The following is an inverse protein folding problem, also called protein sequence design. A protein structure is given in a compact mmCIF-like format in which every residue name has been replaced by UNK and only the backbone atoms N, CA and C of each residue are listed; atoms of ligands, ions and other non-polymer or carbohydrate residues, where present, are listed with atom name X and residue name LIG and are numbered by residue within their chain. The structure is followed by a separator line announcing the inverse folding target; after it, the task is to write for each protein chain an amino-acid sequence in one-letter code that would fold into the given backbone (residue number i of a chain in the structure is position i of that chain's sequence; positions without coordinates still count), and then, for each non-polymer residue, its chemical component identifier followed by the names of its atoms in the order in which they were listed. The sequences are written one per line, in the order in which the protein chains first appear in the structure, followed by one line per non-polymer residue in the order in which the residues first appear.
data_IF_969960162435
#
_entry.id   IF_969960162435
#
_cell.length_a   1.000
_cell.length_b   1.000
_cell.length_c   1.000
_cell.angle_alpha   90.00
_cell.angle_beta   90.00
_cell.angle_gamma   90.00
#
_symmetry.space_group_name_H-M   'P 1'
#
loop_
_entity.id
_entity.type
_entity.pdbx_description
1 polymer ?
#
# COMPACT_ATOMS: atom_id res chain seq x y z
N UNK A 1 -0.39 20.62 9.83
CA UNK A 1 -0.67 19.48 9.65
C UNK A 1 -1.34 18.91 10.65
N UNK A 2 -2.52 18.58 10.23
CA UNK A 2 -3.35 18.08 10.82
C UNK A 2 -3.70 16.95 11.32
N UNK A 3 -2.95 16.30 12.56
CA UNK A 3 -2.99 14.55 13.17
C UNK A 3 -4.10 14.01 13.24
N UNK A 4 -5.98 14.94 13.29
CA UNK A 4 -6.52 14.34 13.32
C UNK A 4 -7.54 13.73 12.48
N UNK A 5 -6.70 14.25 10.70
CA UNK A 5 -7.44 13.86 9.71
C UNK A 5 -6.02 12.88 9.19
N UNK A 6 -4.82 12.78 9.53
CA UNK A 6 -3.89 12.01 9.45
C UNK A 6 -4.29 10.47 9.86
N UNK A 7 -4.76 10.95 11.36
CA UNK A 7 -5.55 9.21 12.14
C UNK A 7 -6.62 9.16 11.91
N UNK A 8 -6.98 9.21 10.69
CA UNK A 8 -8.35 9.18 10.57
C UNK A 8 -8.85 7.45 10.66
N UNK A 9 -9.90 7.22 11.12
CA UNK A 9 -10.61 6.23 11.52
C UNK A 9 -11.63 5.50 10.32
N UNK A 10 -11.87 6.52 9.68
CA UNK A 10 -12.77 6.39 8.41
C UNK A 10 -12.20 4.97 7.31
N UNK A 11 -13.30 4.48 6.77
CA UNK A 11 -13.04 3.46 5.87
C UNK A 11 -13.85 3.82 4.71
N UNK A 12 -12.47 3.56 3.75
CA UNK A 12 -13.71 3.77 1.89
C UNK A 12 -14.76 3.00 1.74
N UNK A 13 -15.37 1.56 2.88
CA UNK A 13 -16.39 1.29 2.56
C UNK A 13 -17.78 1.93 2.74
N UNK A 14 -17.11 3.03 4.08
CA UNK A 14 -17.86 4.31 4.70
C UNK A 14 -18.63 3.37 5.59
N UNK A 15 -18.36 2.50 6.33
CA UNK A 15 -18.58 2.00 7.58
C UNK A 15 -18.23 2.68 8.56
N UNK A 16 -19.08 2.99 9.63
CA UNK A 16 -19.17 3.51 10.77
C UNK A 16 -17.85 3.33 12.04
N UNK A 17 -17.10 3.57 12.67
CA UNK A 17 -15.72 2.91 13.64
C UNK A 17 -16.64 2.42 14.74
N UNK A 18 -16.20 1.45 15.04
CA UNK A 18 -16.55 0.55 16.29
C UNK A 18 -16.19 0.91 17.47
N UNK A 19 -16.62 0.47 18.90
CA UNK A 19 -15.83 0.59 19.97
C UNK A 19 -14.19 0.47 20.48
N UNK A 20 -13.92 -0.34 19.21
CA UNK A 20 -12.44 -1.13 19.31
C UNK A 20 -11.80 -0.15 18.41
N UNK A 21 -10.73 0.03 18.78
CA UNK A 21 -9.06 0.57 17.90
C UNK A 21 -9.46 -0.06 16.46
N UNK A 22 -9.75 1.01 15.63
CA UNK A 22 -9.78 0.62 14.16
C UNK A 22 -8.07 -0.21 13.63
N UNK A 23 -7.09 0.74 14.04
CA UNK A 23 -6.04 0.31 13.28
C UNK A 23 -5.52 -1.08 14.13
N UNK A 24 -5.77 -1.64 15.28
CA UNK A 24 -5.71 -3.13 15.63
C UNK A 24 -6.53 -4.15 14.80
N UNK A 25 -7.94 -3.54 14.08
CA UNK A 25 -8.53 -4.49 13.14
C UNK A 25 -8.19 -4.17 12.28
N UNK A 26 -7.59 -3.29 12.08
CA UNK A 26 -6.43 -3.49 10.34
C UNK A 26 -5.29 -4.09 10.55
N UNK A 27 -4.67 -4.45 11.66
CA UNK A 27 -3.93 -5.28 11.92
C UNK A 27 -4.15 -6.83 11.81
N UNK A 28 -5.20 -7.16 12.48
CA UNK A 28 -5.70 -8.59 12.31
C UNK A 28 -6.36 -8.12 11.11
N UNK A 29 -6.90 -7.90 10.17
CA UNK A 29 -7.20 -7.59 8.60
C UNK A 29 -6.35 -8.28 7.69
N UNK A 30 -5.57 -7.27 8.09
CA UNK A 30 -3.99 -7.84 7.69
C UNK A 30 -3.20 -8.97 7.81
N UNK A 31 -3.09 -9.56 8.64
CA UNK A 31 -2.40 -10.63 9.19
C UNK A 31 -2.88 -11.66 8.86
N UNK A 32 -4.37 -11.70 8.95
CA UNK A 32 -5.19 -13.36 8.47
C UNK A 32 -5.86 -13.30 6.79
N UNK A 33 -5.58 -12.01 6.43
CA UNK A 33 -5.73 -11.72 4.87
C UNK A 33 -4.76 -13.37 4.11
N UNK A 34 -5.48 -13.37 3.32
CA UNK A 34 -4.83 -14.76 2.56
C UNK A 34 -3.70 -14.09 1.40
N UNK A 35 -3.39 -12.68 0.94
CA UNK A 35 -2.70 -12.26 0.52
C UNK A 35 -1.36 -12.29 1.19
N UNK A 36 -1.39 -11.58 2.66
CA UNK A 36 -0.16 -11.72 3.23
C UNK A 36 0.24 -12.74 3.60
N UNK A 37 -0.45 -14.10 3.99
CA UNK A 37 -0.32 -15.54 4.21
C UNK A 37 0.41 -16.29 3.26
N UNK A 38 0.15 -15.68 1.85
CA UNK A 38 1.25 -16.06 0.76
C UNK A 38 2.56 -15.71 0.85
N UNK A 39 2.88 -14.35 1.41
CA UNK A 39 3.81 -14.23 1.06
C UNK A 39 5.08 -15.17 2.05
N UNK A 40 4.44 -16.32 2.71
CA UNK A 40 5.00 -16.82 3.10
C UNK A 40 6.55 -18.15 1.96
N UNK A 41 5.49 -17.93 0.46
CA UNK A 41 6.11 -19.05 -0.44
C UNK A 41 6.80 -18.09 -1.12
N UNK A 42 6.66 -17.13 -0.89
CA UNK A 42 7.62 -16.21 -1.86
C UNK A 42 8.93 -15.82 -1.14
N UNK A 43 10.01 -16.16 -2.19
CA UNK A 43 11.51 -15.31 -1.68
C UNK A 43 11.76 -14.56 -1.55
N UNK A 44 12.38 -13.93 -0.58
CA UNK A 44 13.08 -12.47 -0.64
C UNK A 44 14.05 -11.97 -1.61
N UNK A 45 15.24 -12.91 -1.36
CA UNK A 45 16.19 -12.51 -2.45
C UNK A 45 16.75 -13.60 -3.06
N UNK A 46 16.89 -15.18 -2.04
CA UNK A 46 17.85 -16.42 -2.92
C UNK A 46 16.56 -17.34 -3.07
N UNK A 47 15.93 -17.81 -4.33
CA UNK A 47 14.87 -18.98 -4.66
C UNK A 47 15.55 -20.01 -4.40
N UNK A 48 14.67 -20.78 -3.98
CA UNK A 48 14.83 -23.06 -3.77
C UNK A 48 15.76 -23.01 -2.67
N UNK A 49 16.19 -21.75 -1.86
CA UNK A 49 17.13 -22.34 -0.53
C UNK A 49 16.53 -22.83 0.82
N UNK A 50 16.74 -23.76 1.04
CA UNK A 50 16.11 -23.84 2.51
C UNK A 50 16.96 -24.01 3.75
N UNK A 51 17.77 -23.01 3.64
CA UNK A 51 18.85 -22.37 5.42
C UNK A 51 17.78 -21.95 5.99
N UNK A 52 17.44 -21.78 7.24
CA UNK A 52 16.88 -21.26 8.23
C UNK A 52 17.28 -19.18 8.35
N UNK A 53 18.26 -18.72 7.58
CA UNK A 53 18.80 -17.67 7.71
C UNK A 53 18.36 -16.84 6.24
N UNK A 54 17.59 -17.69 5.42
CA UNK A 54 16.89 -17.47 4.18
C UNK A 54 15.80 -16.68 4.10
N UNK A 55 14.97 -15.16 4.50
CA UNK A 55 14.19 -14.83 4.38
C UNK A 55 13.06 -14.87 3.19
N UNK A 56 11.82 -15.18 3.64
CA UNK A 56 10.91 -15.45 3.26
C UNK A 56 10.26 -14.03 2.96
N UNK A 57 9.06 -13.80 1.98
CA UNK A 57 8.89 -12.34 1.92
C UNK A 57 7.79 -12.18 3.47
N UNK A 58 7.38 -13.14 4.04
CA UNK A 58 6.99 -13.04 5.55
C UNK A 58 7.50 -12.85 6.41
N UNK A 59 8.39 -13.21 6.78
CA UNK A 59 9.25 -13.40 7.14
C UNK A 59 9.98 -11.58 7.88
N UNK A 60 10.47 -11.69 6.37
CA UNK A 60 11.31 -10.13 6.07
C UNK A 60 10.52 -8.93 6.25
N UNK A 61 9.01 -9.01 5.99
CA UNK A 61 7.33 -7.94 6.36
C UNK A 61 7.10 -8.14 8.12
N UNK A 62 7.53 -9.34 8.73
CA UNK A 62 7.51 -8.99 10.30
C UNK A 62 8.95 -8.01 10.78
N UNK A 63 9.93 -8.66 10.47
CA UNK A 63 11.03 -8.02 10.57
C UNK A 63 10.71 -5.99 9.99
N UNK A 64 10.51 -5.92 9.29
CA UNK A 64 10.16 -4.44 8.80
C UNK A 64 9.48 -4.10 9.83
N UNK A 65 8.07 -4.79 9.91
CA UNK A 65 7.13 -4.12 10.75
C UNK A 65 7.79 -3.60 12.12
N UNK A 66 8.78 -4.71 13.10
CA UNK A 66 8.91 -4.52 14.38
C UNK A 66 10.05 -3.28 13.88
N UNK A 67 11.14 -3.13 13.20
CA UNK A 67 11.98 -2.50 13.18
C UNK A 67 11.59 -0.80 13.19
N UNK A 68 10.73 -0.80 11.91
CA UNK A 68 9.59 0.44 11.94
C UNK A 68 8.59 0.76 13.23
N UNK A 69 8.40 0.01 13.96
CA UNK A 69 7.41 0.32 14.90
C UNK A 69 8.42 0.62 15.94
N UNK A 70 9.52 0.18 16.25
CA UNK A 70 10.74 0.79 17.58
C UNK A 70 11.80 1.82 17.02
N UNK A 71 11.73 2.23 15.56
CA UNK A 71 11.97 3.77 14.98
C UNK A 71 11.05 4.65 15.21
N UNK A 72 9.81 4.37 14.94
CA UNK A 72 8.85 5.21 15.39
C UNK A 72 8.42 5.83 17.04
N UNK A 73 8.57 4.68 17.59
CA UNK A 73 8.45 4.75 18.88
C UNK A 73 10.05 6.09 19.45
N UNK A 74 11.23 5.63 19.00
CA UNK A 74 12.07 6.43 19.15
C UNK A 74 11.82 7.61 18.67
N UNK A 75 11.06 8.16 17.74
CA UNK A 75 10.68 9.47 17.42
C UNK A 75 9.63 9.94 18.35
N UNK A 76 8.68 9.60 18.41
CA UNK A 76 7.62 9.78 19.42
C UNK A 76 8.53 10.14 21.08
N UNK A 77 9.37 8.83 21.49
CA UNK A 77 10.45 10.07 22.53
C UNK A 77 11.03 11.10 22.32
N UNK A 78 11.57 11.20 20.90
CA UNK A 78 12.67 12.81 20.57
C UNK A 78 11.60 14.15 20.84
N UNK A 79 10.44 13.50 20.37
CA UNK A 79 9.24 14.68 20.20
C UNK A 79 8.88 14.83 21.44
N UNK A 80 8.53 13.92 22.65
CA UNK A 80 7.96 14.58 24.02
C UNK A 80 8.85 15.05 24.58
N UNK A 81 10.85 14.91 24.39
CA UNK A 81 11.39 15.81 24.65
C UNK A 81 11.86 17.35 24.20
N UNK A 82 11.06 17.59 22.88
CA UNK A 82 11.06 18.53 22.35
C UNK A 82 10.03 19.84 22.77
N UNK A 83 8.95 19.04 22.82
CA UNK A 83 7.62 19.54 23.36
C UNK A 83 7.74 20.17 24.72
N UNK A 84 8.49 19.22 25.41
CA UNK A 84 8.79 20.06 27.00
C UNK A 84 9.53 20.88 27.03
N UNK A 85 10.47 21.31 26.00
CA UNK A 85 11.32 22.19 26.00
C UNK A 85 10.59 23.55 25.01
N UNK A 86 9.70 23.21 24.47
CA UNK A 86 8.90 24.41 23.70
C UNK A 86 7.74 23.77 23.18
N UNK A 87 6.71 23.88 23.62
CA UNK A 87 5.26 23.57 23.52
C UNK A 87 4.97 23.70 22.09
N UNK A 88 4.30 22.91 21.32
CA UNK A 88 4.29 22.54 20.09
C UNK A 88 2.56 22.06 20.07
N UNK A 89 1.23 22.50 19.84
CA UNK A 89 0.04 21.67 20.09
C UNK A 89 -0.30 20.56 18.97
N UNK A 90 0.61 20.90 17.66
CA UNK A 90 0.09 19.77 16.66
C UNK A 90 1.01 18.41 16.97
N UNK A 91 2.64 18.42 17.61
CA UNK A 91 2.92 17.85 18.12
C UNK A 91 2.44 17.03 19.23
N UNK A 92 1.91 17.69 20.54
CA UNK A 92 1.43 17.40 21.40
C UNK A 92 -0.24 16.20 21.16
N UNK A 93 -0.82 16.60 20.56
CA UNK A 93 -1.74 16.17 19.35
C UNK A 93 -1.50 14.52 18.54
N UNK A 94 -0.41 14.82 18.27
CA UNK A 94 0.41 13.17 18.08
C UNK A 94 0.65 12.38 18.92
N UNK A 95 1.77 13.19 20.06
CA UNK A 95 2.08 12.28 21.37
C UNK A 95 0.75 11.82 21.72
N UNK A 96 -0.44 12.37 22.19
CA UNK A 96 -1.59 12.00 22.89
C UNK A 96 -2.17 10.84 21.72
N UNK A 97 -1.96 10.39 20.39
CA UNK A 97 -2.20 9.24 19.80
C UNK A 97 -1.04 8.28 19.45
N UNK A 98 -0.12 8.05 20.38
CA UNK A 98 0.84 7.71 19.68
C UNK A 98 0.78 6.40 19.43
N UNK A 99 0.14 5.66 20.10
CA UNK A 99 -0.53 3.98 20.02
C UNK A 99 -0.78 3.97 18.52
N UNK A 100 -1.67 4.16 18.18
CA UNK A 100 -2.35 5.04 16.99
C UNK A 100 -1.25 4.78 15.77
N UNK A 101 -0.38 5.98 16.06
CA UNK A 101 1.04 5.95 15.05
C UNK A 101 1.44 4.96 15.16
N UNK A 102 1.94 4.66 15.97
CA UNK A 102 2.90 2.94 16.31
C UNK A 102 2.30 1.95 15.35
N UNK A 103 0.67 1.70 15.50
CA UNK A 103 -0.31 0.71 14.72
C UNK A 103 0.01 1.22 13.46
N UNK A 104 -0.23 2.43 12.83
CA UNK A 104 -0.56 2.56 11.70
C UNK A 104 0.96 2.19 10.82
N UNK A 105 2.29 2.16 11.49
CA UNK A 105 3.40 2.07 10.84
C UNK A 105 3.83 0.85 11.06
N UNK A 106 3.04 0.02 11.76
CA UNK A 106 3.24 -1.70 11.67
C UNK A 106 2.50 -1.98 10.69
N UNK A 107 1.17 -1.31 10.32
CA UNK A 107 0.28 -2.23 9.54
C UNK A 107 0.56 -1.67 7.93
N UNK A 108 1.56 -0.65 7.57
CA UNK A 108 1.58 -0.13 6.68
C UNK A 108 3.34 -1.44 6.42
N UNK A 109 3.72 -1.10 7.35
CA UNK A 109 5.59 -2.15 7.07
C UNK A 109 4.83 -3.82 6.73
N UNK A 110 3.93 -4.49 6.68
CA UNK A 110 3.44 -5.61 6.98
C UNK A 110 2.86 -6.16 5.19
N UNK A 111 2.38 -4.72 5.23
CA UNK A 111 1.48 -4.94 3.60
C UNK A 111 2.66 -3.92 2.54
N UNK A 112 4.13 -3.85 3.09
CA UNK A 112 4.64 -2.81 1.81
C UNK A 112 5.50 -3.56 0.85
N UNK A 113 5.60 -4.75 0.62
CA UNK A 113 6.13 -5.59 -0.29
C UNK A 113 5.11 -6.84 -0.38
N UNK A 114 3.51 -6.61 -0.23
CA UNK A 114 2.36 -7.42 -0.24
C UNK A 114 2.55 -7.15 -2.18
N UNK A 115 2.14 -5.82 -2.77
CA UNK A 115 1.84 -6.32 -4.22
C UNK A 115 3.34 -6.45 -5.34
N UNK A 116 4.65 -6.92 -4.50
CA UNK A 116 5.70 -7.35 -5.52
C UNK A 116 5.95 -8.31 -6.14
N UNK A 117 6.20 -8.52 -7.62
CA UNK A 117 6.12 -10.38 -7.88
C UNK A 117 7.61 -10.75 -7.67
N UNK A 118 7.30 -12.31 -8.07
CA UNK A 118 8.83 -12.96 -7.54
C UNK A 118 9.77 -12.38 -8.74
N UNK A 119 11.08 -12.31 -7.83
CA UNK A 119 11.97 -11.48 -8.72
C UNK A 119 11.99 -9.82 -8.64
N UNK A 120 11.17 -9.05 -7.59
CA UNK A 120 11.12 -7.57 -7.60
C UNK A 120 11.10 -7.08 -8.51
N UNK A 121 11.97 -6.02 -8.72
CA UNK A 121 12.07 -5.26 -9.81
C UNK A 121 12.20 -5.79 -11.50
N UNK A 122 13.11 -6.66 -11.33
CA UNK A 122 13.52 -7.31 -12.33
C UNK A 122 12.05 -8.43 -12.73
N UNK A 123 11.29 -9.14 -12.14
CA UNK A 123 9.92 -9.50 -12.58
C UNK A 123 9.01 -8.07 -12.98
N UNK A 124 8.76 -7.00 -12.45
CA UNK A 124 7.99 -6.19 -12.78
C UNK A 124 8.45 -5.67 -14.25
N UNK A 125 9.55 -5.92 -14.44
CA UNK A 125 10.25 -5.07 -15.88
C UNK A 125 9.78 -6.56 -17.22
N UNK A 126 10.15 -7.80 -16.48
CA UNK A 126 9.33 -8.63 -17.66
C UNK A 126 8.08 -8.28 -17.35
N UNK A 127 7.02 -8.17 -16.41
CA UNK A 127 5.62 -8.03 -17.00
C UNK A 127 5.36 -6.93 -17.47
N UNK A 128 5.89 -5.97 -17.26
CA UNK A 128 5.93 -4.28 -18.51
C UNK A 128 5.91 -5.24 -19.58
N UNK A 129 7.47 -5.92 -20.07
CA UNK A 129 7.58 -5.75 -21.31
C UNK A 129 6.64 -6.82 -22.13
N UNK A 130 6.31 -8.16 -21.47
CA UNK A 130 5.32 -8.98 -21.96
C UNK A 130 3.92 -8.42 -22.16
N UNK A 131 3.41 -7.26 -21.35
CA UNK A 131 2.33 -6.85 -21.79
C UNK A 131 2.54 -5.64 -22.91
N UNK A 132 3.70 -4.95 -23.09
CA UNK A 132 3.77 -4.03 -23.87
C UNK A 132 3.75 -4.91 -25.21
N UNK A 133 4.61 -6.09 -25.21
CA UNK A 133 4.32 -7.06 -26.53
C UNK A 133 3.33 -8.02 -27.08
N UNK A 134 2.43 -8.22 -25.99
CA UNK A 134 1.88 -9.18 -26.27
C UNK A 134 0.04 -8.90 -26.45
N UNK A 135 -0.23 -7.95 -25.23
CA UNK A 135 -1.64 -7.35 -25.06
C UNK A 135 -1.72 -7.09 -25.89
N UNK A 136 -1.70 -6.17 -27.12
CA UNK A 136 -2.94 -5.43 -27.94
C UNK A 136 -2.71 -6.42 -29.41
N UNK A 137 -2.02 -7.90 -29.67
CA UNK A 137 -2.25 -8.58 -30.38
C UNK A 137 -3.31 -9.44 -29.40
N UNK A 138 -3.58 -10.18 -28.51
CA UNK A 138 -4.45 -10.78 -27.98
C UNK A 138 -5.82 -10.44 -27.43
N UNK A 139 -5.83 -9.00 -27.50
CA UNK A 139 -6.91 -8.22 -27.93
C UNK A 139 -7.81 -8.01 -28.80
N UNK A 140 -7.09 -7.37 -30.23
CA UNK A 140 -7.57 -7.57 -31.33
C UNK A 140 -7.95 -8.99 -31.96
N UNK A 141 -7.53 -9.62 -31.25
CA UNK A 141 -8.01 -11.11 -31.42
C UNK A 141 -9.43 -11.31 -30.72
N UNK A 142 -10.35 -10.86 -29.74
CA UNK A 142 -10.85 -11.02 -28.52
C UNK A 142 -12.64 -9.53 -29.17
N UNK A 143 -12.27 -8.79 -29.52
CA UNK A 143 -13.53 -7.78 -29.41
C UNK A 143 -13.40 -6.90 -30.15
N UNK A 144 -14.28 -5.98 -30.59
CA UNK A 144 -14.56 -4.88 -31.13
C UNK A 144 -14.04 -3.41 -29.90
N UNK A 145 -14.04 -4.04 -28.56
CA UNK A 145 -13.55 -3.42 -27.71
C UNK A 145 -12.26 -3.26 -27.65
N UNK A 146 -11.62 -3.48 -28.20
CA UNK A 146 -9.85 -3.46 -28.23
C UNK A 146 -9.35 -2.29 -28.47
N UNK A 147 -10.05 -1.42 -29.56
CA UNK A 147 -9.06 -0.47 -29.82
C UNK A 147 -9.70 0.71 -28.90
N UNK A 148 -10.70 0.92 -28.16
CA UNK A 148 -11.14 1.93 -27.18
C UNK A 148 -10.29 1.40 -25.54
N UNK A 149 -10.24 0.28 -25.53
CA UNK A 149 -9.33 -0.14 -24.23
C UNK A 149 -7.84 0.00 -24.80
N UNK A 150 -6.98 -0.16 -25.77
CA UNK A 150 -5.85 0.13 -25.93
C UNK A 150 -5.15 1.96 -25.96
N UNK A 151 -6.61 2.44 -26.30
CA UNK A 151 -6.62 4.08 -26.36
C UNK A 151 -6.75 4.37 -25.05
N UNK A 152 -7.26 3.79 -24.04
CA UNK A 152 -7.66 4.32 -22.82
C UNK A 152 -6.87 4.79 -21.87
N UNK A 153 -6.60 5.21 -20.67
CA UNK A 153 -5.61 5.82 -19.99
C UNK A 153 -5.42 3.99 -18.80
N UNK A 154 -6.72 3.09 -18.70
CA UNK A 154 -6.51 1.75 -18.61
C UNK A 154 -5.38 0.97 -18.60
N UNK A 155 -4.71 1.15 -19.97
CA UNK A 155 -3.55 0.45 -20.64
C UNK A 155 -2.16 0.97 -19.78
N UNK A 156 -2.02 1.69 -19.15
CA UNK A 156 -0.81 1.86 -18.65
C UNK A 156 -0.61 1.24 -17.22
N UNK A 157 -1.87 0.74 -16.90
CA UNK A 157 -1.41 -0.06 -15.61
C UNK A 157 -1.31 -1.65 -15.57
N UNK A 158 -0.94 -1.82 -17.36
CA UNK A 158 -0.23 -3.15 -17.41
C UNK A 158 1.05 -2.54 -17.82
N UNK A 159 1.15 -1.40 -18.57
CA UNK A 159 2.73 -1.04 -19.11
C UNK A 159 3.43 -0.82 -18.66
N UNK A 160 2.76 -0.54 -17.13
CA UNK A 160 3.72 0.28 -16.01
C UNK A 160 3.59 -0.45 -15.14
N UNK A 161 3.53 -1.62 -14.92
CA UNK A 161 2.68 -2.82 -13.77
C UNK A 161 3.93 -1.82 -12.50
N UNK A 162 3.51 -2.21 -11.31
CA UNK A 162 4.76 -1.49 -10.05
C UNK A 162 3.98 -1.87 -9.03
N UNK A 163 5.13 -2.81 -7.95
CA UNK A 163 4.30 -3.34 -6.67
C UNK A 163 3.96 -2.69 -5.98
N UNK A 164 4.30 -1.17 -5.36
CA UNK A 164 3.68 -0.48 -4.79
C UNK A 164 2.09 0.05 -4.82
N UNK A 165 1.83 -0.08 -6.33
CA UNK A 165 0.63 0.03 -7.24
C UNK A 165 -0.32 -1.05 -6.79
N UNK A 166 0.26 -2.30 -7.06
CA UNK A 166 -0.04 -3.26 -6.54
C UNK A 166 -0.77 -3.94 -5.20
N UNK A 167 0.41 -3.17 -4.30
CA UNK A 167 0.26 -3.53 -2.98
C UNK A 167 -1.15 -2.44 -2.55
N UNK A 168 -1.57 -1.51 -3.05
CA UNK A 168 -3.34 -0.51 -2.88
C UNK A 168 -4.18 -1.70 -3.32
N UNK A 169 -4.04 -1.81 -4.95
CA UNK A 169 -4.60 -2.84 -5.26
C UNK A 169 -5.47 -3.97 -4.40
N UNK A 170 -4.18 -4.62 -4.32
CA UNK A 170 -4.60 -6.03 -3.29
C UNK A 170 -5.39 -5.73 -2.39
N UNK A 171 -4.50 -4.57 -1.49
CA UNK A 171 -5.79 -4.25 0.01
C UNK A 171 -7.10 -3.38 -0.49
N UNK A 172 -7.11 -2.64 -1.35
CA UNK A 172 -8.11 -2.05 -1.37
C UNK A 172 -9.48 -2.72 -2.36
N UNK A 173 -8.94 -3.89 -2.89
CA UNK A 173 -10.33 -4.09 -3.96
C UNK A 173 -9.95 -6.00 -4.22
N UNK A 174 -8.76 -6.69 -3.75
CA UNK A 174 -8.64 -7.81 -4.55
C UNK A 174 -9.17 -8.98 -3.27
N UNK A 175 -9.74 -8.87 -2.26
CA UNK A 175 -10.52 -9.31 -1.21
C UNK A 175 -11.74 -9.28 -1.83
N UNK A 176 -12.26 -10.44 -1.65
CA UNK A 176 -13.96 -10.86 -1.32
C UNK A 176 -14.43 -11.29 0.00
N UNK A 177 -14.62 -10.50 0.50
CA UNK A 177 -14.65 -10.77 2.03
C UNK A 177 -16.23 -11.00 2.26
N UNK A 178 -17.69 -11.44 1.39
CA UNK A 178 -18.85 -11.34 1.31
C UNK A 178 -19.66 -10.80 0.59
N UNK A 179 -19.37 -10.24 -0.59
CA UNK A 179 -19.99 -9.44 -1.25
C UNK A 179 -20.31 -7.91 -1.10
N UNK A 180 -19.91 -7.01 -0.27
CA UNK A 180 -20.28 -6.10 0.67
C UNK A 180 -18.88 -5.33 0.10
N UNK A 181 -17.79 -5.65 -0.10
CA UNK A 181 -16.77 -4.37 -0.44
C UNK A 181 -15.57 -5.35 -0.71
N UNK A 182 -15.03 -4.91 -1.71
CA UNK A 182 -13.70 -5.55 -2.30
C UNK A 182 -12.34 -5.02 -1.84
N UNK A 183 -11.86 -5.67 -1.27
CA UNK A 183 -10.36 -5.41 -0.35
C UNK A 183 -10.28 -5.64 1.18
N UNK A 184 -9.91 -5.34 2.27
CA UNK A 184 -9.46 -5.47 3.17
C UNK A 184 -10.00 -4.64 4.19
N UNK A 185 -11.03 -3.30 3.48
CA UNK A 185 -11.19 -2.88 4.13
C UNK A 185 -10.65 -1.94 5.27
N UNK A 186 -9.39 -1.03 4.78
CA UNK A 186 -8.32 -1.00 6.12
C UNK A 186 -9.12 0.26 6.45
N UNK A 187 -8.12 1.02 7.05
CA UNK A 187 -8.75 2.97 7.82
C UNK A 187 -8.09 3.66 6.27
N UNK A 188 -8.47 4.67 6.32
CA UNK A 188 -7.89 5.90 4.84
C UNK A 188 -6.16 6.52 5.37
N UNK A 189 -6.31 6.31 6.52
CA UNK A 189 -4.68 6.64 7.60
C UNK A 189 -3.98 5.58 7.30
N UNK A 190 -3.78 4.02 7.67
CA UNK A 190 -3.36 2.85 7.31
C UNK A 190 -2.87 2.80 5.88
N UNK A 191 -4.53 3.26 4.54
CA UNK A 191 -3.70 3.11 3.76
C UNK A 191 -3.23 4.44 2.70
N UNK A 192 -3.27 5.49 3.33
CA UNK A 192 -2.47 6.86 3.29
C UNK A 192 -1.27 6.54 3.48
N UNK A 193 -1.21 5.68 4.49
CA UNK A 193 0.69 5.65 4.76
C UNK A 193 1.13 4.61 3.80
N UNK A 194 0.17 3.75 2.94
CA UNK A 194 0.91 2.52 2.02
C UNK A 194 1.00 3.13 0.86
N UNK A 195 0.94 4.45 0.43
CA UNK A 195 0.55 5.38 -0.86
C UNK A 195 2.47 5.76 -0.61
N UNK A 196 3.40 5.10 -1.10
CA UNK A 196 4.75 5.65 -1.45
C UNK A 196 5.07 6.69 -2.30
N UNK A 197 4.15 6.48 -3.45
CA UNK A 197 3.96 7.42 -4.43
C UNK A 197 2.69 8.14 -4.98
N UNK A 198 2.42 9.50 -5.04
CA UNK A 198 1.41 10.03 -5.69
C UNK A 198 0.82 10.19 -6.89
N UNK A 199 1.75 9.57 -7.65
CA UNK A 199 1.28 9.53 -9.55
C UNK A 199 0.69 8.40 -10.05
N UNK A 200 -0.08 8.61 -10.64
CA UNK A 200 -1.13 7.45 -11.49
C UNK A 200 0.06 6.66 -12.51
N UNK A 201 -0.59 5.29 -12.69
CA UNK A 201 0.14 4.63 -13.70
C UNK A 201 -0.08 5.66 -14.86
N UNK A 202 -1.05 6.23 -15.00
CA UNK A 202 -1.26 6.90 -16.75
C UNK A 202 -0.43 8.37 -16.90
N UNK A 203 0.38 8.70 -15.82
CA UNK A 203 0.52 10.03 -16.18
C UNK A 203 1.85 9.60 -16.66
N UNK A 204 2.38 11.01 -17.79
CA UNK A 204 3.61 11.15 -18.58
C UNK A 204 4.67 11.25 -17.37
N UNK A 205 5.86 10.85 -17.55
CA UNK A 205 6.73 10.95 -17.03
C UNK A 205 7.72 12.12 -17.28
N UNK A 206 7.54 12.90 -15.79
CA UNK A 206 8.36 14.22 -15.83
C UNK A 206 9.44 13.81 -15.61
N UNK A 207 10.78 14.89 -15.71
CA UNK A 207 11.82 15.02 -15.51
C UNK A 207 12.22 15.42 -13.77
N UNK A 208 10.90 15.07 -12.91
CA UNK A 208 11.13 14.90 -11.66
C UNK A 208 11.57 13.28 -11.88
N UNK A 209 12.11 13.32 -10.53
CA UNK A 209 12.37 12.29 -10.01
C UNK A 209 11.24 11.38 -9.20
N UNK A 210 10.28 12.19 -8.55
CA UNK A 210 9.14 11.25 -8.10
C UNK A 210 8.21 10.89 -9.06
N UNK A 211 8.25 11.39 -10.02
CA UNK A 211 6.98 11.04 -11.39
C UNK A 211 7.69 9.68 -12.09
N UNK A 212 9.06 9.29 -11.81
CA UNK A 212 9.49 8.28 -12.17
C UNK A 212 8.83 6.76 -11.74
N UNK A 213 8.02 6.94 -10.58
CA UNK A 213 7.37 5.90 -9.94
C UNK A 213 5.78 6.39 -9.97
N UNK A 214 4.83 4.44 -10.33
CA UNK A 214 3.65 4.78 -10.37
C UNK A 214 3.43 4.56 -8.74
N UNK A 215 2.41 5.26 -7.59
CA UNK A 215 1.88 4.86 -6.62
C UNK A 215 0.74 4.45 -6.88
N UNK A 216 -0.20 4.62 -7.58
CA UNK A 216 -1.24 3.51 -7.90
C UNK A 216 -2.03 3.07 -9.16
N UNK A 217 -2.12 2.45 -9.51
CA UNK A 217 -2.75 2.35 -10.89
C UNK A 217 -4.10 3.08 -11.46
N UNK A 218 -4.24 3.49 -12.58
CA UNK A 218 -5.40 4.47 -12.72
C UNK A 218 -7.14 3.80 -12.49
N UNK A 219 -7.26 2.35 -12.52
CA UNK A 219 -8.59 2.46 -11.93
C UNK A 219 -8.37 2.15 -10.72
N UNK A 220 -7.54 2.67 -9.53
CA UNK A 220 -7.82 3.23 -8.33
C UNK A 220 -7.78 4.12 -8.04
N UNK A 221 -7.66 5.45 -8.94
CA UNK A 221 -7.84 6.57 -8.83
C UNK A 221 -8.67 7.28 -8.00
N UNK A 222 -9.95 6.73 -8.21
CA UNK A 222 -10.82 7.04 -6.94
C UNK A 222 -10.59 6.61 -5.38
N UNK A 223 -10.14 5.73 -5.36
CA UNK A 223 -9.81 5.09 -4.12
C UNK A 223 -8.87 6.28 -3.39
N UNK A 224 -7.44 6.57 -4.75
CA UNK A 224 -6.79 6.99 -3.88
C UNK A 224 -6.94 8.69 -3.70
N UNK A 225 -7.85 8.92 -4.11
CA UNK A 225 -8.81 10.67 -4.56
C UNK A 225 -9.22 10.70 -2.49
N UNK A 226 -10.56 9.50 -2.65
CA UNK A 226 -11.07 9.37 -1.54
C UNK A 226 -10.37 9.13 0.24
N UNK A 227 -9.03 8.43 -0.52
CA UNK A 227 -8.05 8.32 1.24
C UNK A 227 -7.26 9.78 1.08
N UNK A 228 -6.96 10.52 0.25
CA UNK A 228 -6.55 11.82 0.03
C UNK A 228 -7.57 12.81 0.77
N UNK A 229 -8.74 12.85 0.16
CA UNK A 229 -9.90 13.60 0.72
C UNK A 229 -10.11 13.57 2.41
N UNK A 230 -10.19 11.90 2.75
CA UNK A 230 -10.24 11.63 3.92
C UNK A 230 -9.09 12.49 5.11
N UNK A 231 -7.72 12.37 4.27
CA UNK A 231 -6.41 12.17 5.20
C UNK A 231 -5.63 13.58 4.77
N UNK A 232 -6.20 14.62 4.03
CA UNK A 232 -5.50 16.28 4.41
C UNK A 232 -4.38 15.93 3.24
#
# INVERSE_FOLDING_TARGET
MEWSKLLSTKRLSGKEATHRNEFDDDYKRIVTSPSFRRLQDKTQVFPLERLDFIHTRLTHSLEVAMVARSLAKEIVILLQEEVEKKPDSSKEEMIARQEDVLKIVECASLVHDLGNPPYGHFGEDIIRQWFKKNLPSILKEKSDVAEEFLASPYIYDFYRFEGNAQSLRIVSKLHDFKGEFDGLDLTAATLNTILKYTYPSSNKKTEEITSKKVGYFFAEEKAFKTITEITG
#
